data_IF_201435740583
#
_entry.id   IF_201435740583
#
_cell.length_a   1.000
_cell.length_b   1.000
_cell.length_c   1.000
_cell.angle_alpha   90.00
_cell.angle_beta   90.00
_cell.angle_gamma   90.00
#
_symmetry.space_group_name_H-M   'P 1'
#
loop_
_entity.id
_entity.type
_entity.pdbx_description
1 polymer ?
#
# COMPACT_ATOMS: atom_id res chain seq x y z
N UNK A 1 52.36 55.33 3.77
CA UNK A 1 53.86 55.13 3.62
C UNK A 1 54.30 53.66 3.31
N UNK A 2 55.17 53.68 1.75
CA UNK A 2 55.23 52.99 1.38
C UNK A 2 56.95 52.47 2.25
N UNK A 3 57.08 50.74 1.73
CA UNK A 3 58.46 50.21 1.53
C UNK A 3 58.79 49.10 2.10
N UNK A 4 59.18 48.14 1.67
CA UNK A 4 60.24 46.80 0.90
C UNK A 4 60.68 45.99 2.73
N UNK A 5 61.17 44.90 2.31
CA UNK A 5 61.31 43.82 1.17
C UNK A 5 61.91 42.65 2.50
N UNK A 6 61.93 41.38 1.24
CA UNK A 6 62.84 40.52 2.03
C UNK A 6 62.24 39.00 3.15
N UNK A 7 62.56 37.98 2.16
CA UNK A 7 63.37 37.04 2.13
C UNK A 7 63.80 36.01 3.41
N UNK A 8 63.84 34.90 3.58
CA UNK A 8 64.05 33.74 3.42
C UNK A 8 63.28 32.84 2.67
N UNK A 9 64.12 31.54 1.93
CA UNK A 9 63.70 30.17 2.17
C UNK A 9 64.82 29.47 2.20
N UNK A 10 64.56 28.24 3.53
CA UNK A 10 65.55 26.97 3.39
C UNK A 10 64.88 26.23 2.90
N UNK A 11 65.32 25.23 1.84
CA UNK A 11 66.78 24.63 2.07
C UNK A 11 66.17 22.80 2.96
N UNK A 12 66.47 22.11 1.91
CA UNK A 12 67.13 20.97 0.78
C UNK A 12 66.46 20.12 0.32
N UNK A 13 66.91 19.65 -0.88
CA UNK A 13 66.80 18.55 -1.67
C UNK A 13 66.89 17.35 -1.23
N UNK A 14 65.91 16.15 -1.44
CA UNK A 14 66.61 15.18 -3.20
C UNK A 14 67.93 14.41 -2.76
N UNK A 15 67.48 12.95 -3.61
CA UNK A 15 67.23 12.67 -4.26
C UNK A 15 67.27 10.92 -4.26
N UNK A 16 66.28 10.69 -5.33
CA UNK A 16 65.73 8.86 -5.34
C UNK A 16 66.95 7.78 -5.16
N UNK A 17 66.92 6.52 -5.25
CA UNK A 17 67.71 5.64 -6.02
C UNK A 17 66.51 3.99 -5.80
N UNK A 18 66.45 3.29 -6.78
CA UNK A 18 65.75 1.64 -7.12
C UNK A 18 67.10 1.17 -8.01
N UNK A 19 66.54 -0.27 -8.24
CA UNK A 19 65.93 -1.24 -7.63
C UNK A 19 67.28 -2.68 -7.53
N UNK A 20 66.64 -3.83 -6.59
CA UNK A 20 67.12 -5.19 -7.84
C UNK A 20 66.61 -6.19 -6.35
N UNK A 21 66.65 -7.10 -7.72
CA UNK A 21 65.42 -8.76 -7.38
C UNK A 21 66.35 -9.76 -7.24
N UNK A 22 65.73 -10.73 -6.63
CA UNK A 22 65.94 -12.38 -5.94
C UNK A 22 65.37 -12.59 -5.32
N UNK A 23 64.13 -13.44 -5.76
CA UNK A 23 63.53 -15.03 -6.37
C UNK A 23 63.25 -15.99 -5.24
N UNK A 24 62.47 -16.45 -5.34
CA UNK A 24 61.67 -17.54 -4.41
C UNK A 24 62.35 -18.85 -3.73
N UNK A 25 62.00 -18.95 -2.45
CA UNK A 25 61.37 -20.76 -2.09
C UNK A 25 60.16 -20.77 -1.58
N UNK A 26 59.22 -21.51 -2.42
CA UNK A 26 57.92 -21.96 -2.09
C UNK A 26 58.09 -23.31 -0.47
N UNK A 27 57.23 -22.84 0.51
CA UNK A 27 57.04 -23.76 1.49
C UNK A 27 55.60 -24.04 1.24
N UNK A 28 54.66 -25.18 1.65
CA UNK A 28 53.37 -25.42 0.86
C UNK A 28 53.01 -26.14 2.02
N UNK A 29 51.91 -25.17 3.18
CA UNK A 29 51.05 -25.76 3.78
C UNK A 29 49.89 -25.36 4.34
N UNK A 30 48.66 -24.33 3.63
CA UNK A 30 47.52 -24.19 4.49
C UNK A 30 46.41 -24.01 3.26
N UNK A 31 45.45 -25.20 3.11
CA UNK A 31 44.45 -25.35 2.01
C UNK A 31 43.53 -24.64 2.64
N UNK A 32 42.71 -23.44 1.91
CA UNK A 32 42.25 -22.50 2.18
C UNK A 32 40.45 -23.09 2.36
N UNK A 33 40.07 -22.89 3.26
CA UNK A 33 38.42 -23.29 4.13
C UNK A 33 37.50 -23.17 3.08
N UNK A 34 37.42 -24.10 2.35
CA UNK A 34 36.21 -23.91 1.25
C UNK A 34 35.02 -23.25 1.48
N UNK A 35 34.95 -21.97 1.14
CA UNK A 35 33.75 -21.20 1.24
C UNK A 35 32.49 -22.07 1.52
N UNK A 36 31.44 -22.00 2.16
CA UNK A 36 30.15 -22.08 2.24
C UNK A 36 29.66 -21.84 1.32
N UNK A 37 29.46 -23.21 0.51
CA UNK A 37 28.75 -22.39 -0.92
C UNK A 37 27.20 -22.21 -0.25
N UNK A 38 27.14 -21.05 -0.66
CA UNK A 38 25.17 -20.90 -0.21
C UNK A 38 24.69 -22.13 -0.97
N UNK A 39 23.69 -22.54 -0.22
CA UNK A 39 22.93 -22.98 -1.35
C UNK A 39 21.90 -21.93 -2.30
N UNK A 40 21.70 -22.51 -3.04
CA UNK A 40 21.04 -21.99 -4.22
C UNK A 40 19.55 -21.93 -3.98
N UNK A 41 18.89 -20.79 -3.30
CA UNK A 41 17.76 -21.03 -2.41
C UNK A 41 16.85 -21.50 -3.80
N UNK A 42 16.50 -22.75 -2.95
CA UNK A 42 14.92 -23.45 -3.90
C UNK A 42 14.24 -22.36 -4.56
N UNK A 43 13.70 -22.02 -5.72
CA UNK A 43 12.39 -20.85 -5.93
C UNK A 43 11.27 -21.48 -4.52
N UNK A 44 11.29 -20.63 -3.98
CA UNK A 44 9.90 -20.56 -3.03
C UNK A 44 8.49 -20.74 -3.99
N UNK A 45 8.15 -21.92 -3.06
CA UNK A 45 6.60 -22.13 -3.95
C UNK A 45 5.62 -21.47 -3.21
N UNK A 46 6.00 -19.94 -2.13
CA UNK A 46 5.24 -19.15 -1.73
C UNK A 46 3.73 -18.14 -2.29
N UNK A 47 2.54 -19.19 -2.32
CA UNK A 47 1.32 -18.66 -2.39
C UNK A 47 0.80 -18.75 -1.39
N UNK A 48 -0.82 -18.28 -1.22
CA UNK A 48 -2.03 -18.07 -0.27
C UNK A 48 -2.12 -19.76 -0.65
N UNK A 49 -2.73 -20.13 0.77
CA UNK A 49 -3.15 -21.52 1.21
C UNK A 49 -2.16 -22.91 0.95
N UNK A 50 -0.89 -22.29 0.73
CA UNK A 50 0.57 -23.12 1.00
C UNK A 50 0.94 -23.15 2.49
N UNK A 51 1.65 -24.04 2.50
CA UNK A 51 2.22 -24.22 4.46
C UNK A 51 3.53 -23.77 3.91
N UNK A 52 4.45 -22.73 5.33
CA UNK A 52 5.65 -22.54 5.22
C UNK A 52 6.44 -23.55 5.73
N UNK A 53 7.39 -24.18 5.30
CA UNK A 53 8.35 -24.87 5.18
C UNK A 53 9.47 -24.73 5.82
N UNK A 54 10.15 -23.18 6.16
CA UNK A 54 11.54 -22.86 6.32
C UNK A 54 11.91 -23.12 8.06
N UNK A 55 12.98 -23.75 8.11
CA UNK A 55 13.70 -23.59 9.07
C UNK A 55 14.44 -22.62 9.44
N UNK A 56 14.53 -21.22 8.82
CA UNK A 56 15.23 -20.47 8.96
C UNK A 56 15.29 -20.06 10.86
N UNK A 57 16.24 -19.60 11.51
CA UNK A 57 16.55 -18.94 12.61
C UNK A 57 16.72 -17.08 12.33
N UNK A 58 16.46 -16.25 12.63
CA UNK A 58 17.19 -15.02 12.70
C UNK A 58 17.37 -14.32 14.28
N UNK A 59 17.89 -13.51 14.32
CA UNK A 59 17.91 -12.73 15.39
C UNK A 59 16.76 -11.46 15.33
N UNK A 60 16.15 -11.37 16.49
CA UNK A 60 15.61 -10.23 16.83
C UNK A 60 16.70 -8.93 17.03
N UNK A 61 16.47 -7.09 17.96
CA UNK A 61 17.02 -6.62 18.09
C UNK A 61 17.33 -6.34 19.21
N UNK A 62 17.24 -7.24 20.41
CA UNK A 62 17.91 -7.57 21.76
C UNK A 62 18.75 -8.95 21.05
N UNK A 63 19.19 -9.14 20.09
CA UNK A 63 19.94 -10.49 19.74
C UNK A 63 19.29 -11.45 20.42
N UNK A 64 18.08 -11.85 20.49
CA UNK A 64 17.55 -13.21 20.94
C UNK A 64 17.29 -13.94 19.59
N UNK A 65 17.34 -15.06 19.60
CA UNK A 65 17.03 -15.84 18.25
C UNK A 65 15.43 -16.19 18.37
N UNK A 66 15.25 -16.08 17.28
CA UNK A 66 13.49 -15.84 16.69
C UNK A 66 13.74 -17.61 15.47
N UNK A 67 13.16 -18.43 16.17
CA UNK A 67 12.72 -19.85 15.29
C UNK A 67 11.44 -19.52 14.40
N UNK A 68 11.81 -18.92 12.96
CA UNK A 68 10.56 -18.54 12.45
C UNK A 68 9.42 -19.52 11.97
N UNK A 69 9.81 -21.11 12.32
CA UNK A 69 8.98 -21.96 12.44
C UNK A 69 7.58 -21.49 14.26
N UNK A 70 8.56 -21.49 14.85
CA UNK A 70 7.72 -21.04 16.07
C UNK A 70 6.76 -19.90 16.12
N UNK A 71 6.93 -18.90 15.41
CA UNK A 71 6.29 -17.54 15.10
C UNK A 71 4.94 -17.79 14.92
N UNK A 72 4.42 -18.68 14.45
CA UNK A 72 2.94 -19.39 13.36
C UNK A 72 2.29 -20.37 14.35
N UNK A 73 3.38 -21.10 15.14
CA UNK A 73 2.99 -22.59 15.36
C UNK A 73 1.31 -22.65 16.37
N UNK A 74 1.58 -21.73 17.37
CA UNK A 74 0.32 -21.26 18.36
C UNK A 74 -0.73 -20.11 18.31
N UNK A 75 0.20 -19.29 17.12
CA UNK A 75 -0.71 -18.01 16.99
C UNK A 75 -0.54 -17.59 15.73
N UNK A 76 -0.84 -16.56 14.94
CA UNK A 76 -1.12 -15.92 13.21
C UNK A 76 0.28 -15.17 13.76
N UNK A 77 0.46 -14.50 12.30
CA UNK A 77 1.89 -13.47 12.60
C UNK A 77 1.84 -12.89 11.23
N UNK A 78 1.58 -11.18 11.48
CA UNK A 78 2.09 -10.98 9.87
C UNK A 78 3.69 -10.39 9.92
N UNK A 79 4.24 -10.98 8.69
CA UNK A 79 5.93 -10.59 8.04
C UNK A 79 5.63 -9.53 7.60
N UNK A 80 6.44 -8.08 7.93
CA UNK A 80 6.08 -6.94 6.85
C UNK A 80 7.62 -6.88 6.93
N UNK A 81 8.13 -6.41 5.19
CA UNK A 81 9.43 -6.59 4.79
C UNK A 81 9.94 -5.27 4.33
N UNK A 82 11.09 -4.62 4.70
CA UNK A 82 11.25 -3.17 4.27
C UNK A 82 12.56 -2.84 3.88
N UNK A 83 13.02 -1.89 2.89
CA UNK A 83 14.28 -1.94 2.49
C UNK A 83 15.22 -1.66 3.67
N UNK A 84 14.81 -0.32 4.55
CA UNK A 84 15.92 -0.12 5.47
C UNK A 84 15.04 0.45 6.93
N UNK A 85 15.84 0.68 8.16
CA UNK A 85 14.87 1.24 9.16
C UNK A 85 15.48 2.69 8.66
N UNK A 86 14.44 3.70 9.88
CA UNK A 86 14.81 4.90 9.62
C UNK A 86 14.43 5.67 8.77
N UNK A 87 14.11 5.05 7.62
CA UNK A 87 13.47 6.04 5.94
C UNK A 87 12.41 5.92 6.36
N UNK A 88 11.88 7.18 5.76
CA UNK A 88 10.61 7.82 5.50
C UNK A 88 9.22 6.92 5.07
N UNK A 89 9.61 6.32 4.03
CA UNK A 89 8.35 4.81 3.97
C UNK A 89 8.33 4.19 4.57
N UNK A 90 9.70 3.81 5.19
CA UNK A 90 9.86 2.41 6.29
C UNK A 90 9.36 2.65 7.54
N UNK A 91 9.57 3.93 8.74
CA UNK A 91 8.45 4.98 9.32
C UNK A 91 7.44 4.29 9.00
N UNK A 92 6.83 4.98 7.52
CA UNK A 92 5.00 4.79 7.44
C UNK A 92 4.78 3.51 8.21
N UNK A 93 5.42 2.16 7.54
CA UNK A 93 4.94 1.38 7.57
C UNK A 93 4.86 0.57 8.80
N UNK A 94 5.99 0.95 9.69
CA UNK A 94 6.06 0.83 10.41
C UNK A 94 5.36 0.73 11.92
N UNK A 95 5.18 2.51 11.95
CA UNK A 95 4.23 3.01 12.61
C UNK A 95 3.00 2.73 12.22
N UNK A 96 2.51 2.11 11.25
CA UNK A 96 0.96 2.17 10.84
C UNK A 96 1.13 0.80 11.35
N UNK A 97 2.07 0.10 11.16
CA UNK A 97 1.51 -1.47 12.31
C UNK A 97 1.16 -1.39 13.71
N UNK A 98 2.47 -0.49 14.63
CA UNK A 98 2.16 0.41 15.71
C UNK A 98 0.79 0.57 16.00
N UNK A 99 0.60 1.27 14.91
CA UNK A 99 -0.44 2.42 15.55
C UNK A 99 -2.12 0.99 15.38
N UNK A 100 -1.76 0.06 14.71
CA UNK A 100 -3.01 -1.36 14.43
C UNK A 100 -2.84 -2.47 15.15
N UNK A 101 -1.68 -2.31 16.04
CA UNK A 101 -1.42 -3.42 17.17
C UNK A 101 -2.45 -4.26 18.19
N UNK A 102 -2.91 -3.02 18.33
CA UNK A 102 -3.65 -3.69 19.80
C UNK A 102 -4.89 -4.67 18.76
N UNK A 103 -5.50 -3.87 17.66
CA UNK A 103 -6.77 -4.93 16.59
C UNK A 103 -5.98 -6.67 16.37
N UNK A 104 -4.74 -6.03 15.95
CA UNK A 104 -3.96 -7.39 15.60
C UNK A 104 -3.68 -8.73 16.60
N UNK A 105 -3.38 -7.84 17.77
CA UNK A 105 -3.41 -8.91 18.81
C UNK A 105 -4.26 -9.16 19.07
N UNK A 106 -5.35 -8.66 19.18
CA UNK A 106 -6.90 -8.85 19.71
C UNK A 106 -7.65 -10.29 18.80
N UNK A 107 -7.06 -10.03 17.48
CA UNK A 107 -7.21 -11.50 16.45
C UNK A 107 -6.24 -12.43 16.79
N UNK A 108 -5.81 -12.42 17.60
CA UNK A 108 -5.14 -13.66 18.17
C UNK A 108 -3.42 -13.23 16.64
N UNK A 109 -3.06 -12.01 16.41
CA UNK A 109 -1.76 -11.81 15.41
C UNK A 109 -1.07 -11.24 16.42
N UNK A 110 0.55 -11.66 15.79
CA UNK A 110 1.79 -10.82 16.32
C UNK A 110 2.24 -10.44 14.90
N UNK A 111 3.26 -9.21 15.03
CA UNK A 111 3.70 -8.38 13.69
C UNK A 111 5.22 -9.00 14.28
N UNK A 112 5.59 -8.86 13.22
CA UNK A 112 7.44 -8.75 13.11
C UNK A 112 8.00 -7.71 11.62
N UNK A 113 8.71 -7.15 11.98
CA UNK A 113 9.45 -6.12 11.31
C UNK A 113 10.92 -7.37 10.63
N UNK A 114 10.94 -7.24 9.05
CA UNK A 114 11.88 -8.08 8.42
C UNK A 114 12.91 -6.95 7.74
N UNK A 115 14.45 -7.31 8.17
CA UNK A 115 15.15 -6.57 6.98
C UNK A 115 16.52 -6.62 7.04
N UNK A 116 17.64 -6.66 6.08
CA UNK A 116 18.65 -6.77 6.30
C UNK A 116 19.80 -5.74 7.54
N UNK A 117 18.99 -4.72 8.48
CA UNK A 117 19.91 -4.10 9.12
C UNK A 117 20.27 -5.02 10.46
N UNK A 118 21.47 -4.82 10.82
CA UNK A 118 22.22 -5.02 12.00
C UNK A 118 20.90 -4.80 13.09
N UNK A 119 20.82 -5.87 14.32
CA UNK A 119 20.15 -5.77 15.56
C UNK A 119 20.22 -4.35 16.24
N UNK A 120 21.81 -3.74 16.07
CA UNK A 120 21.89 -2.37 16.50
C UNK A 120 21.35 -1.15 16.06
N UNK A 121 20.90 -1.42 14.85
CA UNK A 121 20.24 -0.38 13.93
C UNK A 121 18.74 -0.73 14.53
N UNK A 122 18.29 -1.61 14.18
CA UNK A 122 16.98 -1.87 14.73
C UNK A 122 16.26 -1.84 16.21
N UNK A 123 16.77 -1.59 16.79
CA UNK A 123 16.89 -1.65 18.69
C UNK A 123 17.13 0.28 18.25
N UNK A 124 17.36 0.91 17.66
CA UNK A 124 17.88 2.47 17.82
C UNK A 124 15.96 2.69 17.16
N UNK A 125 15.89 2.25 15.99
CA UNK A 125 14.68 2.29 15.44
C UNK A 125 13.47 2.07 16.76
N UNK A 126 13.42 0.77 16.77
CA UNK A 126 12.33 0.31 17.88
C UNK A 126 12.22 1.64 19.19
N UNK A 127 13.31 1.87 19.81
CA UNK A 127 13.25 3.05 20.67
C UNK A 127 12.48 3.90 20.20
N UNK A 128 13.32 4.49 19.03
CA UNK A 128 13.14 5.89 18.54
C UNK A 128 11.41 5.77 17.81
N UNK A 129 10.71 5.04 17.88
CA UNK A 129 9.63 4.80 17.28
C UNK A 129 8.37 4.19 17.87
N UNK A 130 9.06 4.14 19.01
CA UNK A 130 7.90 3.10 19.98
C UNK A 130 7.85 2.33 19.90
N UNK A 131 8.17 0.94 18.88
CA UNK A 131 7.64 -0.12 17.88
C UNK A 131 7.49 -1.29 19.32
N UNK A 132 5.77 -1.86 19.43
CA UNK A 132 6.11 -2.52 20.51
C UNK A 132 5.67 -3.96 19.78
N UNK A 133 6.75 -4.24 18.66
CA UNK A 133 6.97 -5.42 18.19
C UNK A 133 8.13 -5.91 17.57
N UNK A 134 8.91 -6.97 17.25
CA UNK A 134 10.10 -7.31 17.31
C UNK A 134 10.43 -7.28 15.96
N UNK A 135 11.74 -6.68 15.71
CA UNK A 135 12.18 -6.43 14.36
C UNK A 135 13.50 -7.39 14.40
N UNK A 136 13.29 -8.13 13.24
CA UNK A 136 14.12 -9.48 12.38
C UNK A 136 15.60 -8.54 11.39
N UNK A 137 16.28 -8.97 11.99
CA UNK A 137 17.63 -9.07 11.20
C UNK A 137 18.12 -10.26 10.19
N UNK A 138 17.86 -10.01 8.78
CA UNK A 138 18.62 -10.70 8.27
C UNK A 138 19.07 -10.13 7.22
N UNK A 139 20.90 -10.22 7.39
CA UNK A 139 21.71 -9.68 6.34
C UNK A 139 22.23 -10.39 5.53
N UNK A 140 21.61 -11.84 5.74
CA UNK A 140 21.77 -12.71 4.44
C UNK A 140 20.81 -12.93 3.43
N UNK A 141 19.97 -12.30 3.32
CA UNK A 141 18.30 -11.95 2.75
C UNK A 141 18.12 -14.19 3.33
N UNK A 142 17.87 -14.72 3.92
CA UNK A 142 17.56 -16.10 3.97
C UNK A 142 16.01 -16.18 4.04
N UNK A 143 15.18 -15.09 4.56
CA UNK A 143 13.97 -15.61 5.36
C UNK A 143 13.53 -14.53 4.13
N UNK A 144 14.15 -13.28 4.44
CA UNK A 144 13.74 -12.85 2.62
C UNK A 144 13.34 -12.86 1.29
N UNK A 145 14.47 -14.02 1.06
CA UNK A 145 14.33 -14.51 -0.48
C UNK A 145 13.30 -15.68 -0.25
N UNK A 146 13.36 -16.44 0.79
CA UNK A 146 12.33 -17.41 0.92
C UNK A 146 10.65 -16.52 0.84
N UNK A 147 11.01 -15.17 1.41
CA UNK A 147 9.21 -13.96 1.38
C UNK A 147 9.30 -13.96 -0.24
N UNK A 148 9.96 -14.27 -1.23
CA UNK A 148 10.09 -13.93 -2.48
C UNK A 148 10.47 -11.91 -2.69
N UNK A 149 11.21 -11.42 -1.43
CA UNK A 149 11.37 -10.09 -1.63
C UNK A 149 12.57 -9.93 -1.56
N UNK A 150 13.65 -10.54 -1.97
CA UNK A 150 15.18 -9.83 -2.47
C UNK A 150 14.76 -9.58 -4.29
N UNK A 151 16.00 -8.89 -3.90
CA UNK A 151 16.03 -7.37 -5.27
C UNK A 151 17.80 -7.39 -5.55
N UNK A 152 18.43 -7.51 -6.86
CA UNK A 152 19.41 -7.45 -7.23
C UNK A 152 19.81 -6.80 -6.43
N UNK A 153 21.05 -6.98 -6.56
CA UNK A 153 22.34 -5.87 -5.33
C UNK A 153 21.40 -5.93 -3.73
N UNK A 154 21.39 -7.08 -3.66
CA UNK A 154 21.03 -7.39 -1.90
C UNK A 154 19.99 -6.33 -1.13
N UNK A 155 19.00 -6.00 -1.95
CA UNK A 155 17.65 -4.57 -1.69
C UNK A 155 16.85 -5.31 -1.64
N UNK A 156 15.78 -5.20 -0.79
CA UNK A 156 14.59 -5.80 -0.11
C UNK A 156 13.54 -5.22 -0.69
N UNK A 157 12.63 -6.08 -1.24
CA UNK A 157 11.31 -5.17 -1.69
C UNK A 157 10.58 -5.19 -1.00
N UNK A 158 9.86 -3.98 -1.11
CA UNK A 158 8.64 -3.55 0.26
C UNK A 158 7.54 -4.82 0.04
N UNK A 159 6.97 -5.50 0.63
CA UNK A 159 5.64 -6.38 1.06
C UNK A 159 5.39 -6.82 2.25
N UNK A 160 4.33 -7.82 2.25
CA UNK A 160 3.83 -8.58 3.56
C UNK A 160 3.91 -9.94 3.11
N UNK A 161 4.27 -10.05 4.18
CA UNK A 161 3.21 -11.76 4.47
C UNK A 161 2.76 -12.10 5.41
N UNK A 162 1.28 -12.67 5.25
CA UNK A 162 0.74 -13.13 6.55
C UNK A 162 0.03 -14.36 6.64
N UNK A 163 0.99 -15.08 7.72
CA UNK A 163 0.71 -16.63 8.09
C UNK A 163 -0.09 -16.98 9.31
N UNK A 164 -1.28 -18.01 8.80
CA UNK A 164 -1.97 -18.12 10.16
C UNK A 164 -1.77 -19.37 10.86
N UNK A 165 -1.96 -19.40 11.91
CA UNK A 165 -1.81 -20.72 13.30
C UNK A 165 -1.73 -21.83 12.41
N UNK A 166 -0.55 -22.62 12.71
CA UNK A 166 -0.33 -24.40 11.99
C UNK A 166 0.63 -23.53 10.98
N UNK A 167 1.26 -22.57 10.43
CA UNK A 167 2.25 -22.15 8.75
C UNK A 167 1.37 -21.83 8.14
N UNK A 168 -0.05 -21.85 7.50
CA UNK A 168 -0.65 -21.52 6.30
C UNK A 168 -0.08 -20.32 6.01
N UNK A 169 0.00 -19.92 4.63
CA UNK A 169 -0.26 -17.94 4.36
C UNK A 169 -1.48 -17.78 3.56
N UNK A 170 -1.56 -16.91 4.73
CA UNK A 170 -3.14 -16.22 4.49
C UNK A 170 -2.72 -14.96 3.79
N UNK A 171 -2.15 -14.20 3.20
CA UNK A 171 -1.94 -13.36 2.72
C UNK A 171 -0.80 -12.99 1.99
N UNK A 172 -0.25 -12.54 1.06
CA UNK A 172 0.96 -12.06 0.36
C UNK A 172 0.66 -10.99 -0.61
N UNK A 173 1.45 -9.57 -0.06
CA UNK A 173 1.68 -9.00 -0.84
C UNK A 173 3.06 -7.90 -1.85
N UNK A 174 3.42 -8.26 -2.94
CA UNK A 174 4.73 -7.77 -3.21
C UNK A 174 4.54 -6.29 -3.56
N UNK A 175 6.05 -5.59 -4.06
CA UNK A 175 5.58 -4.65 -4.21
C UNK A 175 4.87 -3.54 -3.67
N UNK A 176 4.94 -3.34 -2.26
CA UNK A 176 3.48 -2.92 -1.69
C UNK A 176 3.81 -1.03 -1.07
N UNK A 177 2.77 -0.36 -1.25
CA UNK A 177 3.29 0.92 -0.90
C UNK A 177 3.56 0.83 0.83
N UNK A 178 4.06 1.45 1.70
CA UNK A 178 4.00 1.63 3.53
C UNK A 178 2.53 1.39 3.88
N UNK A 179 1.83 1.96 3.10
CA UNK A 179 0.20 2.27 4.13
C UNK A 179 -0.99 0.99 3.32
N UNK A 180 -0.28 0.59 2.15
CA UNK A 180 -1.26 -0.65 1.29
C UNK A 180 -1.14 -1.49 2.37
N UNK A 181 0.45 -1.75 2.77
CA UNK A 181 0.92 -2.88 3.46
C UNK A 181 0.21 -3.00 4.80
N UNK A 182 0.09 -1.71 5.25
CA UNK A 182 -0.59 -2.35 6.79
C UNK A 182 -1.83 -2.10 6.65
N UNK A 183 -2.53 -1.53 5.72
CA UNK A 183 -4.01 -1.37 5.50
C UNK A 183 -4.94 -2.94 4.94
N UNK A 184 -4.05 -3.52 4.06
CA UNK A 184 -4.18 -4.90 3.69
C UNK A 184 -3.98 -6.24 4.53
N UNK A 185 -2.67 -5.94 5.45
CA UNK A 185 -2.63 -6.83 6.27
C UNK A 185 -3.82 -7.19 7.67
N UNK A 186 -4.05 -5.94 7.91
CA UNK A 186 -4.54 -5.41 9.24
C UNK A 186 -6.20 -5.27 8.48
N UNK A 187 -6.74 -5.43 7.24
CA UNK A 187 -7.85 -6.15 7.07
C UNK A 187 -8.08 -7.90 6.90
N UNK A 188 -7.37 -7.93 6.27
CA UNK A 188 -7.18 -9.70 6.58
C UNK A 188 -7.13 -10.48 7.61
N UNK A 189 -6.11 -9.89 9.07
CA UNK A 189 -6.21 -10.10 10.15
C UNK A 189 -7.59 -9.69 10.78
N UNK A 190 -8.43 -9.11 10.46
CA UNK A 190 -9.97 -8.34 11.19
C UNK A 190 -10.86 -9.50 10.72
N UNK A 191 -10.64 -10.24 9.45
CA UNK A 191 -11.58 -11.21 8.84
C UNK A 191 -11.54 -12.13 8.63
N UNK A 192 -9.96 -12.63 9.88
CA UNK A 192 -9.55 -14.19 10.16
C UNK A 192 -9.67 -14.17 11.55
N UNK A 193 -10.41 -13.26 12.56
CA UNK A 193 -10.63 -12.91 13.85
C UNK A 193 -12.31 -13.31 14.05
N UNK A 194 -13.49 -13.07 12.64
CA UNK A 194 -14.35 -13.67 12.35
C UNK A 194 -14.90 -15.05 12.82
N UNK A 195 -13.64 -15.97 12.82
CA UNK A 195 -14.40 -17.09 13.48
C UNK A 195 -13.85 -17.58 15.12
N UNK A 196 -14.87 -17.67 15.72
CA UNK A 196 -14.85 -18.34 16.86
C UNK A 196 -14.68 -16.84 17.92
N UNK A 197 -16.02 -16.61 18.80
CA UNK A 197 -16.96 -16.68 19.30
C UNK A 197 -17.60 -15.81 19.71
N UNK A 198 -18.80 -15.40 21.03
CA UNK A 198 -20.16 -15.61 20.99
C UNK A 198 -21.43 -14.59 20.87
N UNK A 199 -22.22 -15.04 20.60
CA UNK A 199 -23.87 -14.41 20.83
C UNK A 199 -24.56 -13.32 21.88
N UNK A 200 -24.14 -11.92 21.44
CA UNK A 200 -25.15 -11.41 22.29
C UNK A 200 -25.94 -10.34 21.05
N UNK A 201 -27.66 -10.56 21.41
CA UNK A 201 -28.51 -9.75 20.50
C UNK A 201 -28.67 -8.98 19.36
N UNK A 202 -28.90 -9.12 18.44
CA UNK A 202 -29.96 -8.48 17.33
C UNK A 202 -30.71 -7.68 17.95
N UNK A 203 -31.00 -6.57 17.35
CA UNK A 203 -32.06 -6.18 16.94
C UNK A 203 -32.49 -6.68 15.09
N UNK A 204 -32.43 -7.67 14.27
CA UNK A 204 -33.64 -7.50 13.13
C UNK A 204 -32.85 -7.01 11.88
N UNK A 205 -31.82 -8.03 10.67
CA UNK A 205 -32.46 -8.01 9.23
C UNK A 205 -33.26 -7.30 8.77
N UNK A 206 -32.70 -6.08 7.67
CA UNK A 206 -33.34 -6.29 6.34
C UNK A 206 -32.25 -7.17 5.53
N UNK A 207 -32.78 -7.89 4.87
CA UNK A 207 -32.29 -9.02 4.29
C UNK A 207 -31.62 -8.49 2.91
N UNK A 208 -29.90 -8.52 2.63
CA UNK A 208 -29.32 -8.38 1.37
C UNK A 208 -29.63 -9.41 1.01
N UNK A 209 -30.19 -9.86 -0.35
CA UNK A 209 -30.30 -10.66 -1.12
C UNK A 209 -29.06 -11.35 -1.43
N UNK A 210 -28.63 -12.64 -1.13
CA UNK A 210 -28.01 -13.74 -1.60
C UNK A 210 -27.63 -14.08 -2.74
N UNK A 211 -27.30 -13.31 -3.95
CA UNK A 211 -26.67 -13.54 -4.88
C UNK A 211 -26.22 -12.16 -5.61
N UNK A 212 -25.00 -12.35 -5.65
CA UNK A 212 -24.21 -11.29 -6.39
C UNK A 212 -24.25 -11.38 -8.19
N UNK A 213 -24.98 -10.99 -8.70
CA UNK A 213 -24.87 -10.76 -9.89
C UNK A 213 -24.08 -9.25 -9.84
N UNK A 214 -22.86 -9.56 -10.76
CA UNK A 214 -21.86 -8.58 -10.41
C UNK A 214 -22.24 -7.92 -11.33
N UNK A 215 -22.32 -6.23 -10.21
CA UNK A 215 -22.23 -5.32 -11.26
C UNK A 215 -21.20 -4.68 -12.66
N UNK A 216 -21.62 -5.06 -13.49
CA UNK A 216 -20.85 -5.14 -14.71
C UNK A 216 -20.96 -3.77 -15.98
N UNK A 217 -20.41 -3.67 -16.63
CA UNK A 217 -20.59 -2.86 -17.99
C UNK A 217 -21.34 -3.09 -18.85
N UNK A 218 -22.20 -2.19 -18.93
CA UNK A 218 -23.55 -2.25 -19.88
C UNK A 218 -25.00 -2.33 -19.14
N UNK A 219 -24.57 -3.19 -17.91
CA UNK A 219 -26.18 -3.06 -17.20
C UNK A 219 -26.33 -1.31 -16.58
N UNK A 220 -27.67 -1.42 -16.48
CA UNK A 220 -28.40 0.25 -15.95
C UNK A 220 -28.54 0.31 -14.20
N UNK A 221 -27.57 0.80 -14.10
CA UNK A 221 -28.01 1.19 -12.66
C UNK A 221 -29.31 1.81 -11.98
N UNK A 222 -29.74 0.61 -10.89
CA UNK A 222 -30.94 0.47 -10.29
C UNK A 222 -31.51 1.63 -9.29
N UNK A 223 -29.82 1.54 -8.74
CA UNK A 223 -29.96 2.76 -7.39
C UNK A 223 -30.45 3.50 -7.25
N UNK A 224 -31.67 3.56 -6.42
CA UNK A 224 -33.07 4.52 -5.97
C UNK A 224 -32.66 5.71 -4.98
N UNK A 225 -31.14 5.52 -4.26
CA UNK A 225 -31.33 5.54 -3.27
C UNK A 225 -30.59 7.48 -2.92
N UNK A 226 -30.67 8.29 -2.03
CA UNK A 226 -30.35 9.13 -2.21
C UNK A 226 -28.82 9.82 -1.36
N UNK A 227 -28.36 10.51 -1.71
CA UNK A 227 -26.98 10.52 -0.90
C UNK A 227 -26.80 12.47 -0.88
N UNK A 228 -25.54 12.89 0.37
CA UNK A 228 -26.10 13.96 0.56
C UNK A 228 -24.78 14.59 -0.12
N UNK A 229 -24.52 16.08 -0.86
CA UNK A 229 -23.43 16.33 -1.51
C UNK A 229 -22.40 17.24 -0.30
N UNK A 230 -21.37 18.27 -0.68
CA UNK A 230 -20.67 18.71 0.14
C UNK A 230 -21.18 19.70 0.66
N UNK A 231 -21.94 20.46 -0.11
CA UNK A 231 -23.26 20.95 0.19
C UNK A 231 -23.94 20.80 0.96
N UNK A 232 -23.98 19.75 1.80
CA UNK A 232 -25.39 18.99 2.26
C UNK A 232 -26.40 18.74 2.11
N UNK A 233 -26.54 19.06 0.47
CA UNK A 233 -27.92 19.22 -0.20
C UNK A 233 -27.99 17.99 -0.39
N UNK A 234 -29.19 17.16 -0.54
CA UNK A 234 -29.64 16.14 -0.61
C UNK A 234 -29.83 15.99 -2.41
N UNK A 235 -29.07 15.19 -2.59
CA UNK A 235 -29.45 14.81 -4.22
C UNK A 235 -29.49 13.18 -4.75
N UNK A 236 -30.90 12.68 -5.55
CA UNK A 236 -31.28 11.45 -5.69
C UNK A 236 -30.48 10.72 -6.97
N UNK A 237 -29.35 9.76 -6.47
CA UNK A 237 -28.24 9.51 -7.55
C UNK A 237 -28.88 8.96 -8.80
N UNK A 238 -29.99 8.94 -9.08
CA UNK A 238 -30.59 9.10 -10.62
C UNK A 238 -30.87 10.25 -11.22
N UNK A 239 -31.00 11.43 -10.58
CA UNK A 239 -31.15 12.03 -11.21
C UNK A 239 -29.23 12.82 -12.01
N UNK A 240 -28.61 12.51 -11.41
CA UNK A 240 -27.25 12.69 -11.68
C UNK A 240 -26.68 12.46 -12.84
N UNK A 241 -27.20 11.67 -13.43
CA UNK A 241 -27.05 10.84 -15.10
C UNK A 241 -28.44 10.77 -15.84
N UNK A 242 -29.44 11.67 -15.70
CA UNK A 242 -30.82 11.58 -16.65
C UNK A 242 -30.31 11.65 -17.27
N UNK A 243 -29.45 12.93 -17.70
CA UNK A 243 -29.35 14.01 -18.91
C UNK A 243 -27.94 14.03 -19.74
N UNK A 244 -27.09 13.70 -19.29
CA UNK A 244 -25.58 14.06 -19.21
C UNK A 244 -25.13 12.35 -18.75
N UNK A 245 -23.84 12.37 -19.39
CA UNK A 245 -22.95 10.91 -18.48
C UNK A 245 -22.49 11.71 -16.78
N UNK A 246 -22.33 10.61 -15.99
CA UNK A 246 -21.48 10.96 -14.88
C UNK A 246 -20.19 10.30 -14.82
N UNK A 247 -19.33 10.87 -14.32
CA UNK A 247 -18.21 10.05 -13.85
C UNK A 247 -18.09 9.73 -12.15
N UNK A 248 -17.93 8.97 -11.29
CA UNK A 248 -17.96 8.85 -9.92
C UNK A 248 -16.75 8.18 -9.81
N UNK A 249 -15.37 9.23 -9.41
CA UNK A 249 -14.36 8.55 -8.57
C UNK A 249 -14.47 8.64 -7.13
N UNK A 250 -14.10 7.07 -6.98
CA UNK A 250 -14.19 6.58 -5.28
C UNK A 250 -12.60 6.98 -5.02
N UNK A 251 -12.69 7.04 -3.74
CA UNK A 251 -11.12 7.58 -3.32
C UNK A 251 -11.45 7.31 -1.71
N UNK A 252 -10.39 6.67 -0.54
CA UNK A 252 -10.13 6.21 0.30
C UNK A 252 -10.31 7.03 1.53
N UNK A 253 -10.02 8.24 0.97
CA UNK A 253 -10.54 9.29 2.54
C UNK A 253 -10.02 10.63 1.72
N UNK A 254 -10.68 11.60 2.03
CA UNK A 254 -10.82 12.86 1.44
C UNK A 254 -9.47 13.68 2.30
N UNK A 255 -8.53 14.76 1.80
CA UNK A 255 -7.54 14.93 2.27
C UNK A 255 -5.83 14.08 2.27
N UNK A 256 -5.90 12.81 1.55
CA UNK A 256 -5.07 12.27 1.17
C UNK A 256 -4.23 12.54 0.34
N UNK A 257 -2.89 12.31 0.09
CA UNK A 257 -1.77 12.42 -1.17
C UNK A 257 -2.39 12.05 -2.25
N UNK A 258 -2.99 10.65 -2.40
CA UNK A 258 -3.08 9.67 -3.69
C UNK A 258 -4.47 10.23 -3.72
N UNK A 259 -5.48 10.59 -2.96
CA UNK A 259 -6.45 11.10 -3.35
C UNK A 259 -6.82 12.74 -3.68
N UNK A 260 -5.87 13.54 -3.27
CA UNK A 260 -5.54 14.69 -3.95
C UNK A 260 -5.49 15.01 -5.25
N UNK A 261 -4.54 13.63 -5.17
CA UNK A 261 -3.87 13.41 -6.87
C UNK A 261 -4.67 12.92 -7.63
N UNK A 262 -5.76 12.11 -7.84
CA UNK A 262 -7.07 11.95 -8.28
C UNK A 262 -7.93 13.03 -8.47
N UNK A 263 -8.15 13.54 -7.49
CA UNK A 263 -9.30 14.75 -7.53
C UNK A 263 -8.48 16.10 -8.26
N UNK A 264 -7.52 16.21 -7.72
CA UNK A 264 -6.60 17.69 -9.18
C UNK A 264 -6.49 17.01 -10.30
N UNK A 265 -6.32 16.20 -10.43
CA UNK A 265 -6.48 15.26 -12.06
C UNK A 265 -7.92 15.12 -12.74
N UNK A 266 -8.96 15.34 -12.23
CA UNK A 266 -9.97 15.57 -12.59
C UNK A 266 -10.66 16.76 -12.82
N UNK A 267 -9.75 17.84 -11.63
CA UNK A 267 -10.56 19.31 -11.03
C UNK A 267 -9.70 19.88 -12.74
N UNK A 268 -8.39 19.60 -13.07
CA UNK A 268 -7.35 20.07 -14.44
C UNK A 268 -8.41 19.60 -15.36
N UNK A 269 -8.71 18.25 -16.12
CA UNK A 269 -9.68 17.86 -16.78
C UNK A 269 -11.15 18.09 -17.14
N UNK A 270 -11.75 18.52 -15.83
CA UNK A 270 -13.00 19.07 -15.97
C UNK A 270 -13.42 19.52 -17.23
N UNK A 271 -13.15 20.59 -17.66
CA UNK A 271 -13.77 21.64 -18.60
C UNK A 271 -13.86 20.27 -19.93
N UNK A 272 -13.01 19.43 -20.03
CA UNK A 272 -13.00 18.97 -21.54
C UNK A 272 -13.25 17.98 -20.97
N UNK A 273 -13.76 16.80 -20.30
CA UNK A 273 -15.01 16.30 -19.68
C UNK A 273 -16.59 16.48 -19.45
N UNK A 274 -16.78 17.72 -19.19
CA UNK A 274 -18.04 18.56 -19.11
C UNK A 274 -18.43 18.99 -20.86
N UNK A 275 -17.51 19.35 -21.65
CA UNK A 275 -17.55 19.64 -23.21
C UNK A 275 -18.24 18.15 -23.62
N UNK A 276 -17.18 17.19 -23.40
CA UNK A 276 -17.79 15.72 -23.91
C UNK A 276 -19.49 14.99 -23.49
N UNK A 277 -19.97 16.10 -21.86
CA UNK A 277 -21.06 15.29 -22.27
C UNK A 277 -21.65 14.91 -21.03
N UNK A 278 -20.28 14.82 -19.62
CA UNK A 278 -20.45 13.96 -18.66
C UNK A 278 -19.65 14.90 -17.57
N UNK A 279 -20.32 14.88 -16.50
CA UNK A 279 -19.86 15.44 -15.29
C UNK A 279 -19.18 14.68 -14.14
N UNK A 280 -18.58 15.17 -13.49
CA UNK A 280 -17.75 14.57 -12.21
C UNK A 280 -18.18 14.46 -11.26
N UNK A 281 -18.11 13.36 -10.48
CA UNK A 281 -18.34 13.68 -8.72
C UNK A 281 -17.16 12.48 -8.14
N UNK A 282 -16.96 13.16 -7.10
CA UNK A 282 -16.28 12.33 -5.98
C UNK A 282 -17.15 11.65 -5.41
N UNK A 283 -17.04 9.95 -5.17
CA UNK A 283 -17.71 9.72 -3.93
C UNK A 283 -17.17 9.43 -3.02
N UNK A 284 -17.00 8.97 -1.78
CA UNK A 284 -16.37 9.01 -0.58
C UNK A 284 -17.07 8.75 0.87
N UNK A 285 -16.51 8.27 1.81
CA UNK A 285 -17.35 8.11 2.93
C UNK A 285 -17.13 9.25 3.84
N UNK A 286 -16.43 9.86 3.86
CA UNK A 286 -16.05 11.49 4.26
C UNK A 286 -17.81 11.69 4.38
N UNK A 287 -17.95 12.30 5.94
CA UNK A 287 -19.17 13.71 6.25
C UNK A 287 -19.04 14.91 5.43
N UNK A 288 -20.42 15.64 4.60
CA UNK A 288 -20.22 16.76 4.13
C UNK A 288 -19.25 17.78 4.38
N UNK A 289 -19.45 17.85 5.63
CA UNK A 289 -18.50 18.77 6.21
C UNK A 289 -17.00 19.04 6.02
N UNK A 290 -16.42 17.69 5.95
CA UNK A 290 -14.81 17.24 5.49
C UNK A 290 -14.92 17.29 4.31
N UNK A 291 -15.78 17.40 3.48
CA UNK A 291 -15.94 16.98 1.67
C UNK A 291 -15.75 18.81 1.25
N UNK A 292 -16.57 18.98 2.35
CA UNK A 292 -16.75 20.64 1.94
C UNK A 292 -15.34 21.51 2.09
N UNK A 293 -14.90 21.38 3.23
CA UNK A 293 -13.22 21.74 3.63
C UNK A 293 -12.56 21.52 2.71
N UNK A 294 -12.37 20.36 2.66
CA UNK A 294 -11.12 19.61 1.02
C UNK A 294 -11.56 20.23 -0.24
N UNK A 295 -13.23 20.52 -0.39
CA UNK A 295 -13.41 21.39 -1.87
C UNK A 295 -12.99 22.60 -1.82
N UNK A 296 -12.72 23.34 -0.79
CA UNK A 296 -12.41 24.60 -0.81
C UNK A 296 -10.90 24.90 -0.11
N UNK A 297 -10.73 23.91 0.28
CA UNK A 297 -9.07 24.06 0.70
C UNK A 297 -8.09 23.93 -0.82
N UNK A 298 -8.65 23.02 -1.67
CA UNK A 298 -8.41 22.56 -2.95
C UNK A 298 -8.83 22.83 -3.88
N UNK A 299 -9.88 24.51 -4.24
CA UNK A 299 -10.87 24.47 -5.17
C UNK A 299 -11.23 23.93 -6.32
N UNK A 300 -12.12 22.61 -5.79
CA UNK A 300 -12.48 22.04 -6.84
C UNK A 300 -13.81 22.57 -7.34
N UNK A 301 -13.89 22.06 -8.31
CA UNK A 301 -14.98 22.94 -8.93
C UNK A 301 -16.26 21.99 -9.50
N UNK A 302 -16.36 20.88 -8.66
CA UNK A 302 -17.25 19.65 -8.91
C UNK A 302 -17.64 19.49 -7.77
N UNK A 303 -18.88 18.51 -7.81
CA UNK A 303 -19.57 17.81 -6.71
C UNK A 303 -19.01 17.09 -5.64
N UNK A 304 -18.92 16.91 -4.79
CA UNK A 304 -18.69 15.31 -3.55
C UNK A 304 -19.87 15.04 -3.16
N UNK A 305 -19.81 13.70 -3.00
CA UNK A 305 -21.04 12.85 -2.48
C UNK A 305 -20.37 12.00 -1.24
N UNK A 306 -20.73 12.51 -0.31
CA UNK A 306 -21.15 11.47 1.11
C UNK A 306 -22.08 10.45 0.73
N UNK A 307 -21.58 9.53 0.96
CA UNK A 307 -21.87 8.04 1.44
C UNK A 307 -20.83 7.30 2.67
N UNK A 308 -21.61 7.79 3.77
CA UNK A 308 -20.89 6.96 4.94
C UNK A 308 -20.80 5.52 5.06
N UNK A 309 -22.22 4.90 4.59
CA UNK A 309 -22.61 3.91 4.83
C UNK A 309 -22.61 3.29 3.81
N UNK A 310 -21.55 3.65 2.49
CA UNK A 310 -21.40 3.18 1.77
C UNK A 310 -22.42 2.32 1.04
N UNK A 311 -23.56 3.05 0.72
CA UNK A 311 -24.69 2.51 -0.05
C UNK A 311 -24.37 2.17 -1.64
N UNK A 312 -24.01 3.23 -2.16
CA UNK A 312 -23.50 3.79 -3.61
C UNK A 312 -22.32 3.00 -3.60
N UNK A 313 -21.47 3.68 -3.10
CA UNK A 313 -19.90 2.69 -2.69
C UNK A 313 -20.00 1.20 -2.76
N UNK A 314 -20.97 0.53 -2.48
CA UNK A 314 -20.96 -0.94 -2.33
C UNK A 314 -21.94 -1.51 -3.40
N UNK A 315 -22.60 -0.69 -3.71
CA UNK A 315 -23.56 -0.88 -4.99
C UNK A 315 -22.42 -1.41 -6.48
N UNK A 316 -21.58 0.22 -6.10
CA UNK A 316 -20.69 -0.05 -7.78
C UNK A 316 -19.19 -1.01 -7.10
N UNK A 317 -19.76 -1.85 -6.22
CA UNK A 317 -18.41 -2.75 -5.90
C UNK A 317 -17.42 -2.31 -5.22
N UNK A 318 -17.23 -1.15 -4.85
CA UNK A 318 -15.76 -0.55 -4.33
C UNK A 318 -15.83 -0.25 -3.30
N UNK A 319 -16.49 -1.18 -2.27
CA UNK A 319 -16.40 -1.14 -0.88
C UNK A 319 -15.70 -2.37 -0.31
N UNK A 320 -14.90 -1.85 0.16
CA UNK A 320 -13.47 -3.36 0.36
C UNK A 320 -13.56 -3.44 1.85
N UNK A 321 -13.02 -4.76 2.66
CA UNK A 321 -13.25 -4.70 4.01
C UNK A 321 -14.80 -4.71 4.86
N UNK A 322 -15.68 -5.60 3.67
CA UNK A 322 -16.86 -5.86 4.20
C UNK A 322 -17.38 -4.75 4.67
N UNK A 323 -17.27 -3.74 3.74
CA UNK A 323 -17.99 -2.22 3.56
C UNK A 323 -17.55 -1.16 4.70
N UNK A 324 -16.31 -1.41 4.96
CA UNK A 324 -16.09 -0.09 6.21
C UNK A 324 -14.96 0.67 5.34
N UNK A 325 -14.22 0.21 4.24
CA UNK A 325 -13.42 0.96 3.38
C UNK A 325 -13.77 1.30 1.97
N UNK A 326 -13.10 2.23 1.10
CA UNK A 326 -13.64 2.77 -0.02
C UNK A 326 -12.13 2.28 -1.02
N UNK A 327 -12.53 1.15 -1.50
CA UNK A 327 -11.55 1.29 -2.83
C UNK A 327 -11.18 2.43 -3.90
N UNK A 328 -9.92 2.40 -4.20
CA UNK A 328 -10.01 3.55 -5.37
C UNK A 328 -10.39 2.84 -6.68
N UNK A 329 -11.65 3.38 -7.46
CA UNK A 329 -11.92 3.41 -8.02
C UNK A 329 -12.90 3.99 -9.33
N UNK A 330 -12.82 3.91 -10.39
CA UNK A 330 -14.03 4.74 -11.41
C UNK A 330 -15.35 3.98 -11.49
N UNK A 331 -16.38 4.58 -11.51
CA UNK A 331 -17.61 3.79 -12.41
C UNK A 331 -18.29 5.05 -13.32
N UNK A 332 -18.30 5.24 -14.54
CA UNK A 332 -18.75 6.15 -15.54
C UNK A 332 -20.08 5.41 -16.02
N UNK A 333 -20.74 6.01 -15.54
CA UNK A 333 -22.53 6.34 -15.94
C UNK A 333 -22.62 7.00 -17.26
N UNK A 334 -23.44 6.84 -18.26
CA UNK A 334 -23.99 7.11 -19.38
C UNK A 334 -25.51 7.96 -19.47
N UNK A 335 -25.47 8.68 -19.91
CA UNK A 335 -27.16 9.60 -19.89
C UNK A 335 -28.25 8.01 -19.83
N UNK A 336 -29.14 8.25 -19.08
CA UNK A 336 -30.00 7.16 -18.94
C UNK A 336 -29.55 6.51 -18.01
N UNK A 337 -28.81 6.00 -17.78
CA UNK A 337 -28.00 5.42 -16.04
C UNK A 337 -27.37 3.91 -16.80
N UNK A 338 -27.07 3.66 -18.30
CA UNK A 338 -26.37 2.84 -18.22
C UNK A 338 -24.55 2.85 -18.13
N UNK A 339 -24.64 1.67 -17.63
CA UNK A 339 -23.20 1.72 -17.53
C UNK A 339 -21.45 1.15 -18.78
N UNK A 340 -21.30 2.65 -18.26
CA UNK A 340 -19.74 2.48 -19.76
C UNK A 340 -18.75 2.05 -19.13
N UNK A 341 -17.98 2.08 -18.09
CA UNK A 341 -17.20 1.93 -17.24
C UNK A 341 -16.82 1.42 -16.25
N UNK A 342 -16.05 0.58 -15.71
CA UNK A 342 -15.98 0.11 -14.32
C UNK A 342 -14.29 -0.22 -14.41
N UNK A 343 -13.70 0.59 -13.56
CA UNK A 343 -11.81 0.36 -13.24
C UNK A 343 -11.78 0.34 -11.29
N UNK A 344 -11.41 -0.79 -10.73
CA UNK A 344 -11.56 -1.25 -9.81
C UNK A 344 -10.16 -1.17 -9.78
N UNK A 345 -9.57 -0.86 -8.27
CA UNK A 345 -8.18 -0.85 -7.81
C UNK A 345 -7.01 -0.46 -8.59
N UNK A 346 -7.50 1.13 -9.07
CA UNK A 346 -6.73 1.88 -9.71
C UNK A 346 -5.96 3.05 -9.32
N UNK A 347 -5.04 3.31 -10.18
CA UNK A 347 -4.06 4.23 -9.65
C UNK A 347 -4.65 5.61 -9.57
N UNK A 348 -4.85 6.69 -8.67
CA UNK A 348 -5.20 8.23 -9.06
C UNK A 348 -4.83 8.65 -10.42
N UNK A 349 -3.69 8.37 -11.32
CA UNK A 349 -3.28 8.99 -12.38
C UNK A 349 -4.02 7.92 -13.68
N UNK A 350 -4.20 6.86 -13.41
CA UNK A 350 -4.65 6.07 -14.45
C UNK A 350 -6.30 6.06 -14.32
N UNK A 351 -6.69 6.64 -13.06
CA UNK A 351 -8.82 6.65 -12.92
C UNK A 351 -8.93 8.05 -13.67
N UNK A 352 -7.93 9.22 -13.75
CA UNK A 352 -8.00 10.59 -14.42
C UNK A 352 -7.72 10.17 -15.80
N UNK A 353 -7.01 9.78 -16.68
CA UNK A 353 -6.59 9.20 -17.89
C UNK A 353 -7.40 8.34 -18.84
N UNK A 354 -8.02 7.45 -18.16
CA UNK A 354 -9.33 6.44 -18.61
C UNK A 354 -10.49 7.04 -18.62
N UNK A 355 -10.52 7.71 -17.33
CA UNK A 355 -11.77 8.81 -17.27
C UNK A 355 -11.77 9.67 -18.71
N UNK A 356 -10.60 10.59 -18.86
CA UNK A 356 -10.88 11.28 -19.68
C UNK A 356 -11.08 10.74 -21.03
N UNK A 357 -10.61 9.75 -21.38
CA UNK A 357 -10.37 9.06 -22.96
C UNK A 357 -11.61 8.19 -22.86
N UNK A 358 -12.51 7.52 -21.92
CA UNK A 358 -13.71 7.65 -21.98
C UNK A 358 -14.52 8.45 -22.27
N UNK A 359 -14.80 9.28 -21.40
CA UNK A 359 -15.82 10.89 -21.98
C UNK A 359 -15.47 10.84 -23.49
N UNK A 360 -14.38 11.78 -23.63
CA UNK A 360 -13.86 11.70 -25.18
C UNK A 360 -14.10 10.83 -26.47
N UNK A 361 -13.75 9.84 -26.04
CA UNK A 361 -14.42 8.78 -27.14
C UNK A 361 -15.96 8.54 -26.79
N UNK A 362 -16.63 9.17 -26.28
CA UNK A 362 -18.17 9.01 -25.87
C UNK A 362 -18.89 9.88 -25.96
N UNK A 363 -18.47 10.62 -26.72
CA UNK A 363 -18.87 12.65 -26.55
C UNK A 363 -20.29 12.43 -26.94
N UNK A 364 -21.36 13.24 -25.54
CA UNK A 364 -22.46 13.01 -26.45
C UNK A 364 -23.15 14.03 -26.36
N UNK A 365 -23.41 14.42 -27.84
CA UNK A 365 -23.65 15.52 -29.07
C UNK A 365 -25.17 16.12 -27.94
N UNK A 366 -24.95 16.91 -27.87
CA UNK A 366 -26.66 17.84 -27.09
C UNK A 366 -27.67 18.06 -28.26
N UNK A 367 -27.13 17.88 -29.69
CA UNK A 367 -28.15 17.84 -30.57
C UNK A 367 -28.90 16.45 -30.73
N UNK A 368 -28.78 15.15 -30.55
CA UNK A 368 -29.45 13.78 -30.25
C UNK A 368 -30.34 13.88 -29.08
N UNK A 369 -30.84 15.10 -28.51
CA UNK A 369 -32.04 15.36 -28.04
C UNK A 369 -33.28 15.60 -29.07
N UNK A 370 -33.84 14.66 -29.67
CA UNK A 370 -35.16 15.03 -30.94
C UNK A 370 -35.84 13.82 -30.57
#
# INVERSE_FOLDING_TARGET
MVSTRSRTNSGSSSAAELPQKRSATADASKRPAKKPTTPKAAASDLAVGKSVTTDVTLVNQEEKEVVIADTFRDQSVVFFMYPRANTPGCTKQACGFRDNIQTIKDAGFTVYGLSGDSPKSLTNWKTKQSLPFDLLSDPEHKLISYFGSSLPGNKVQRSHVVILKGGVVGDIAAKVSPADSVSRAVEFVKKSSGAEAPKEDEPTKEEEPTDTEKFVVGNTVTFDGELQTDASATVKVQDLFKTRGAIFFMYPKADTPGCTTQACGYNDNLEAINAAGFDVYGLGADTPAELLAWKESQKYKYTFLSDPKHQLIGYFGSSINDGTRVERSHVIVLPGGKVGQIEHNISPQDSVSKGLEFAKSHTIDAASKL
#
